data_IF_938306366560
#
_entry.id   IF_938306366560
#
_cell.length_a   1.000
_cell.length_b   1.000
_cell.length_c   1.000
_cell.angle_alpha   90.00
_cell.angle_beta   90.00
_cell.angle_gamma   90.00
#
_symmetry.space_group_name_H-M   'P 1'
#
loop_
_entity.id
_entity.type
_entity.pdbx_description
1 polymer ?
#
# COMPACT_ATOMS: atom_id res chain seq x y z
N UNK A 1 48.11 -31.71 41.45
CA UNK A 1 47.72 -30.89 40.47
C UNK A 1 46.52 -31.07 39.61
N UNK A 2 45.87 -31.11 40.37
CA UNK A 2 43.67 -31.14 39.90
C UNK A 2 43.53 -30.28 39.05
N UNK A 3 43.06 -30.68 37.52
CA UNK A 3 42.67 -30.17 36.36
C UNK A 3 41.33 -30.10 36.67
N UNK A 4 40.16 -29.92 37.10
CA UNK A 4 38.72 -29.31 36.91
C UNK A 4 38.79 -28.98 35.38
N UNK A 5 37.62 -29.73 34.95
CA UNK A 5 37.27 -29.30 33.34
C UNK A 5 35.68 -29.18 33.29
N UNK A 6 35.14 -27.79 33.57
CA UNK A 6 34.20 -27.53 33.26
C UNK A 6 32.76 -28.34 32.47
N UNK A 7 32.12 -28.60 32.52
CA UNK A 7 31.23 -28.46 31.25
C UNK A 7 30.61 -27.14 30.47
N UNK A 8 30.49 -27.86 29.07
CA UNK A 8 30.19 -26.16 28.26
C UNK A 8 28.74 -26.65 28.50
N UNK A 9 27.99 -25.19 28.61
CA UNK A 9 26.66 -25.27 28.76
C UNK A 9 26.11 -24.39 27.00
N UNK A 10 25.49 -25.47 26.28
CA UNK A 10 25.12 -25.20 25.10
C UNK A 10 23.53 -24.13 25.36
N UNK A 11 23.68 -22.74 25.01
CA UNK A 11 22.26 -22.11 25.20
C UNK A 11 21.58 -22.15 23.62
N UNK A 12 20.80 -22.90 23.75
CA UNK A 12 20.13 -23.00 22.54
C UNK A 12 18.57 -21.60 22.84
N UNK A 13 19.14 -20.76 22.03
CA UNK A 13 18.47 -19.77 22.02
C UNK A 13 16.98 -19.84 20.93
N UNK A 14 16.08 -20.40 21.59
CA UNK A 14 15.05 -20.48 20.82
C UNK A 14 14.54 -19.49 20.18
N UNK A 15 14.50 -19.21 18.85
CA UNK A 15 13.88 -18.05 18.02
C UNK A 15 12.45 -18.52 18.05
N UNK A 16 11.46 -18.41 19.34
CA UNK A 16 9.94 -17.84 19.17
C UNK A 16 10.02 -16.87 17.25
N UNK A 17 8.76 -17.42 16.75
CA UNK A 17 7.93 -16.64 16.04
C UNK A 17 7.84 -15.16 16.59
N UNK A 18 8.09 -13.96 16.12
CA UNK A 18 7.65 -12.74 16.35
C UNK A 18 6.13 -13.09 16.04
N UNK A 19 5.15 -13.05 16.86
CA UNK A 19 3.96 -12.65 17.16
C UNK A 19 3.45 -10.74 16.72
N UNK A 20 3.13 -10.75 15.28
CA UNK A 20 2.66 -9.37 14.86
C UNK A 20 1.86 -9.39 16.37
N UNK A 21 2.51 -7.77 16.62
CA UNK A 21 1.25 -7.41 18.31
C UNK A 21 0.64 -6.36 17.57
N UNK A 22 -0.79 -6.74 17.05
CA UNK A 22 -1.62 -6.02 17.05
C UNK A 22 -1.64 -4.83 17.91
N UNK A 23 -0.61 -3.76 17.56
CA UNK A 23 -0.17 -2.42 18.02
C UNK A 23 -1.22 -1.54 17.54
N UNK A 24 -1.70 -0.46 18.31
CA UNK A 24 -2.26 0.72 17.98
C UNK A 24 -1.86 1.26 16.72
N UNK A 25 -2.50 1.66 16.22
CA UNK A 25 -2.96 2.03 14.63
C UNK A 25 -1.76 3.47 14.84
N UNK A 26 -0.56 3.09 13.97
CA UNK A 26 0.27 4.68 13.80
C UNK A 26 -0.39 5.86 13.52
N UNK A 27 -0.12 6.79 14.80
CA UNK A 27 -0.03 8.10 14.02
C UNK A 27 0.32 8.98 13.22
N UNK A 28 -0.40 9.81 12.61
CA UNK A 28 0.37 10.95 11.19
C UNK A 28 -0.05 12.15 11.71
N UNK A 29 0.06 13.47 11.46
CA UNK A 29 -0.41 14.51 11.57
C UNK A 29 -1.63 14.26 10.19
N UNK A 30 -2.20 15.39 10.08
CA UNK A 30 -3.33 15.73 9.03
C UNK A 30 -2.75 16.50 7.45
N UNK A 31 -1.53 16.77 7.60
CA UNK A 31 -1.14 16.92 6.50
C UNK A 31 -0.26 15.93 6.03
N UNK A 32 0.10 14.83 6.61
CA UNK A 32 0.60 13.68 6.26
C UNK A 32 0.14 12.70 5.76
N UNK A 33 -1.05 12.63 6.49
CA UNK A 33 -2.42 11.91 5.86
C UNK A 33 -2.85 11.90 4.83
N UNK A 34 -3.17 13.10 4.55
CA UNK A 34 -3.55 14.23 3.21
C UNK A 34 -2.35 13.68 2.00
N UNK A 35 -0.83 13.42 2.25
CA UNK A 35 0.14 13.93 1.57
C UNK A 35 -0.09 12.64 1.52
N UNK A 36 -0.15 11.31 2.07
CA UNK A 36 0.09 9.93 1.66
C UNK A 36 -1.49 9.91 0.86
N UNK A 37 -2.49 10.09 1.51
CA UNK A 37 -3.73 9.53 0.86
C UNK A 37 -4.14 10.48 -0.72
N UNK A 38 -2.88 11.32 -0.90
CA UNK A 38 -2.70 11.58 -2.88
C UNK A 38 -2.05 10.88 -3.60
N UNK A 39 -0.87 10.28 -2.32
CA UNK A 39 0.18 9.72 -3.18
C UNK A 39 -0.39 8.01 -3.37
N UNK A 40 -1.07 7.95 -2.83
CA UNK A 40 -2.22 6.24 -2.69
C UNK A 40 -2.86 6.62 -4.29
N UNK A 41 -3.47 7.70 -3.85
CA UNK A 41 -4.30 8.07 -5.64
C UNK A 41 -3.58 8.05 -6.75
N UNK A 42 -2.34 9.01 -6.63
CA UNK A 42 -1.25 9.40 -7.60
C UNK A 42 -0.91 7.51 -8.34
N UNK A 43 -0.64 6.49 -7.33
CA UNK A 43 0.03 5.65 -7.80
C UNK A 43 -0.76 4.50 -8.23
N UNK A 44 -1.84 4.39 -7.81
CA UNK A 44 -3.30 3.70 -7.95
C UNK A 44 -3.77 3.49 -9.11
N UNK A 45 -3.78 5.09 -9.53
CA UNK A 45 -4.26 5.13 -10.89
C UNK A 45 -3.52 4.94 -11.95
N UNK A 46 -2.42 5.15 -11.64
CA UNK A 46 -1.76 5.32 -12.86
C UNK A 46 -1.26 3.80 -12.84
N UNK A 47 -0.93 3.29 -11.81
CA UNK A 47 -0.70 1.23 -12.13
C UNK A 47 -1.76 0.59 -12.54
N UNK A 48 -3.00 1.21 -12.66
CA UNK A 48 -4.34 0.86 -13.09
C UNK A 48 -4.29 0.79 -14.80
N UNK A 49 -4.11 2.39 -14.96
CA UNK A 49 -3.69 2.41 -16.22
C UNK A 49 -2.61 1.71 -17.20
N UNK A 50 -1.48 1.81 -16.64
CA UNK A 50 -0.09 0.98 -16.80
C UNK A 50 -0.32 0.03 -17.32
N UNK A 51 -1.50 -1.13 -16.55
CA UNK A 51 -2.10 -2.40 -16.10
C UNK A 51 -3.18 -2.78 -17.67
N UNK A 52 -4.01 -1.68 -17.53
CA UNK A 52 -5.06 -1.77 -18.81
C UNK A 52 -4.03 -1.93 -20.15
N UNK A 53 -3.36 -0.68 -20.26
CA UNK A 53 -2.31 -0.88 -21.24
C UNK A 53 -1.24 -1.54 -21.97
N UNK A 54 -0.82 -2.42 -20.55
CA UNK A 54 -0.15 -3.48 -20.88
C UNK A 54 -1.03 -4.74 -21.27
N UNK A 55 -2.02 -4.68 -21.01
CA UNK A 55 -3.01 -6.02 -20.92
C UNK A 55 -3.26 -5.72 -22.38
N UNK A 56 -3.53 -4.96 -23.68
CA UNK A 56 -3.91 -4.41 -24.72
C UNK A 56 -2.91 -5.08 -25.62
N UNK A 57 -1.43 -5.57 -25.48
CA UNK A 57 -0.69 -5.57 -26.27
C UNK A 57 0.26 -6.75 -25.68
N UNK A 58 0.22 -7.36 -24.14
CA UNK A 58 1.06 -8.38 -23.99
C UNK A 58 -0.23 -9.02 -23.03
N UNK A 59 0.50 -10.70 -22.74
CA UNK A 59 -0.19 -11.55 -21.85
C UNK A 59 0.32 -11.96 -20.41
N UNK A 60 0.26 -11.17 -19.61
CA UNK A 60 1.34 -11.32 -18.72
C UNK A 60 1.52 -12.30 -18.24
N UNK A 61 0.76 -13.42 -18.26
CA UNK A 61 0.58 -14.95 -17.55
C UNK A 61 2.32 -15.29 -18.73
N UNK A 62 2.39 -15.47 -20.33
CA UNK A 62 3.04 -15.46 -21.22
C UNK A 62 4.80 -14.82 -20.81
N UNK A 63 4.33 -13.70 -20.22
CA UNK A 63 5.12 -12.82 -20.02
C UNK A 63 5.89 -12.78 -18.30
N UNK A 64 5.11 -13.75 -18.22
CA UNK A 64 5.41 -14.03 -16.61
C UNK A 64 5.53 -12.82 -15.60
N UNK A 65 5.44 -11.79 -15.50
CA UNK A 65 5.05 -11.24 -14.98
C UNK A 65 4.46 -11.29 -13.52
N UNK A 66 5.16 -10.87 -12.28
CA UNK A 66 4.46 -11.18 -11.08
C UNK A 66 4.15 -9.78 -10.66
N UNK A 67 4.32 -9.05 -10.67
CA UNK A 67 3.97 -7.50 -10.04
C UNK A 67 4.66 -6.24 -10.94
N UNK A 68 4.74 -5.45 -10.15
CA UNK A 68 5.33 -4.02 -10.54
C UNK A 68 5.94 -3.63 -9.28
N UNK A 69 7.33 -2.55 -9.63
CA UNK A 69 7.76 -1.27 -9.00
C UNK A 69 7.17 0.10 -9.18
N UNK A 70 7.63 1.10 -8.53
CA UNK A 70 7.10 2.37 -8.97
C UNK A 70 8.30 3.15 -8.55
N UNK A 71 8.89 4.51 -9.74
CA UNK A 71 9.76 5.46 -9.18
C UNK A 71 9.28 6.49 -9.78
N UNK A 72 9.63 7.45 -8.79
CA UNK A 72 9.08 9.30 -9.13
C UNK A 72 8.24 9.42 -8.69
N UNK A 73 7.34 10.56 -9.42
CA UNK A 73 6.44 10.96 -8.11
C UNK A 73 5.35 11.61 -9.65
N UNK A 74 4.45 12.52 -9.32
CA UNK A 74 3.15 12.31 -10.01
C UNK A 74 3.48 13.10 -11.16
N UNK A 75 4.37 13.95 -11.40
CA UNK A 75 4.76 14.90 -12.76
C UNK A 75 5.66 13.49 -13.53
N UNK A 76 6.49 12.59 -13.16
CA UNK A 76 7.49 11.88 -13.93
C UNK A 76 7.82 10.52 -13.55
N UNK A 77 5.95 9.87 -13.15
CA UNK A 77 6.27 8.08 -12.78
C UNK A 77 6.91 6.74 -13.71
N UNK A 78 7.54 6.44 -12.98
CA UNK A 78 7.88 4.98 -13.75
C UNK A 78 7.04 3.98 -13.08
N UNK A 79 6.03 3.41 -13.91
CA UNK A 79 5.61 1.80 -13.58
C UNK A 79 6.24 1.13 -14.09
N UNK A 80 7.45 -0.12 -13.45
CA UNK A 80 8.07 -1.05 -13.95
C UNK A 80 7.34 -2.44 -13.53
N UNK A 81 6.60 -3.20 -14.62
CA UNK A 81 6.59 -4.31 -14.69
C UNK A 81 7.51 -5.38 -14.46
N UNK A 82 8.03 -6.40 -13.92
CA UNK A 82 8.61 -7.37 -12.84
C UNK A 82 8.10 -8.27 -13.21
N UNK A 83 9.25 -9.78 -13.55
CA UNK A 83 9.38 -10.52 -13.21
C UNK A 83 10.29 -11.92 -12.65
N UNK A 84 10.11 -12.94 -12.14
CA UNK A 84 10.82 -13.45 -11.38
C UNK A 84 11.80 -14.48 -11.81
N UNK A 85 12.86 -14.49 -11.91
CA UNK A 85 13.66 -15.61 -12.88
C UNK A 85 14.34 -16.44 -11.68
N UNK A 86 15.80 -17.57 -12.54
CA UNK A 86 16.79 -18.14 -11.68
C UNK A 86 17.57 -17.49 -10.80
N UNK A 87 17.72 -16.46 -11.51
CA UNK A 87 18.86 -15.20 -11.18
C UNK A 87 18.16 -14.37 -10.05
N UNK A 88 17.22 -13.75 -9.78
CA UNK A 88 16.47 -13.18 -9.45
C UNK A 88 15.24 -12.21 -9.98
N UNK A 89 14.94 -11.30 -9.75
CA UNK A 89 13.48 -10.06 -10.29
C UNK A 89 14.73 -9.52 -11.54
N UNK A 90 13.31 -9.34 -12.53
CA UNK A 90 13.84 -8.33 -13.40
C UNK A 90 12.41 -7.84 -14.06
N UNK A 91 13.09 -6.67 -14.85
CA UNK A 91 12.39 -5.84 -15.76
C UNK A 91 11.55 -6.37 -16.95
N UNK A 92 10.45 -6.54 -16.70
CA UNK A 92 9.79 -7.01 -18.30
C UNK A 92 9.29 -5.60 -19.70
N UNK A 93 8.73 -4.85 -18.48
CA UNK A 93 7.99 -3.50 -19.12
C UNK A 93 8.20 -2.47 -18.77
N UNK A 94 8.13 -1.52 -19.17
CA UNK A 94 8.25 -0.22 -18.25
C UNK A 94 7.08 0.58 -18.99
N UNK A 95 6.21 1.52 -17.67
CA UNK A 95 5.16 2.41 -18.46
C UNK A 95 5.77 3.99 -17.96
N UNK A 96 6.19 4.51 -19.01
CA UNK A 96 6.52 5.80 -18.38
C UNK A 96 5.72 6.92 -18.37
N UNK A 97 5.27 7.64 -17.34
CA UNK A 97 4.20 8.75 -17.22
C UNK A 97 4.89 9.91 -17.17
N UNK A 98 4.30 11.16 -18.12
CA UNK A 98 4.80 12.17 -18.07
C UNK A 98 4.06 12.91 -17.03
N UNK A 99 3.69 14.74 -17.45
CA UNK A 99 2.78 15.13 -16.77
C UNK A 99 1.06 14.96 -17.44
N UNK A 100 0.74 13.95 -18.54
CA UNK A 100 -0.45 13.59 -18.82
C UNK A 100 -0.53 12.17 -17.80
N UNK A 101 -1.73 11.50 -18.22
CA UNK A 101 -2.35 10.54 -17.51
C UNK A 101 -2.12 8.99 -18.38
N UNK A 102 -1.63 9.23 -19.95
CA UNK A 102 -1.34 8.31 -20.60
C UNK A 102 0.37 7.43 -20.68
N UNK A 103 0.52 6.65 -20.06
CA UNK A 103 2.15 6.39 -19.89
C UNK A 103 2.39 5.68 -21.78
N UNK A 104 3.68 6.16 -22.08
CA UNK A 104 4.34 5.39 -22.93
C UNK A 104 4.79 3.87 -22.39
N UNK A 105 4.72 2.85 -23.14
CA UNK A 105 4.88 1.23 -23.00
C UNK A 105 6.15 1.28 -23.48
N UNK A 106 7.37 0.64 -23.04
CA UNK A 106 8.38 0.00 -23.44
C UNK A 106 9.14 -1.16 -23.29
N UNK A 107 9.88 -1.75 -23.87
CA UNK A 107 10.87 -2.84 -23.51
C UNK A 107 12.09 -2.13 -22.89
N UNK A 108 12.36 -2.09 -21.00
CA UNK A 108 13.52 -1.84 -20.82
C UNK A 108 15.01 -2.11 -21.29
N UNK A 109 15.63 -1.24 -21.69
CA UNK A 109 16.78 -1.41 -22.45
C UNK A 109 17.59 -2.17 -21.62
N UNK A 110 17.67 -2.43 -20.30
CA UNK A 110 18.56 -3.00 -19.47
C UNK A 110 16.89 -2.98 -18.26
N UNK A 111 17.47 -4.63 -17.91
CA UNK A 111 16.57 -5.52 -17.14
C UNK A 111 16.89 -6.01 -15.86
N UNK A 112 18.01 -5.33 -15.75
CA UNK A 112 18.20 -5.16 -13.79
C UNK A 112 17.68 -4.61 -13.24
N UNK A 113 17.38 -4.61 -12.12
CA UNK A 113 16.67 -4.00 -10.98
C UNK A 113 17.77 -3.14 -10.30
N UNK A 114 17.10 -1.83 -9.89
CA UNK A 114 18.29 -1.28 -9.06
C UNK A 114 18.25 -1.75 -7.59
N UNK A 115 19.08 -1.49 -6.59
CA UNK A 115 18.61 -1.78 -5.55
C UNK A 115 17.46 -1.54 -4.70
N UNK A 116 17.05 0.06 -5.05
CA UNK A 116 16.02 0.27 -4.60
C UNK A 116 14.74 -0.03 -5.26
N UNK A 117 14.75 -0.85 -6.19
CA UNK A 117 13.71 -1.09 -6.75
C UNK A 117 13.23 -2.67 -5.95
N UNK A 118 15.00 -3.32 -6.03
CA UNK A 118 14.93 -4.44 -5.48
C UNK A 118 14.08 -4.42 -3.83
N UNK A 119 14.46 -3.33 -3.53
CA UNK A 119 13.63 -2.98 -1.80
C UNK A 119 12.42 -3.02 -2.01
N UNK A 120 12.03 -2.20 -2.82
CA UNK A 120 10.21 -1.65 -2.81
C UNK A 120 9.41 -3.53 -2.76
N UNK A 121 9.93 -4.25 -4.43
CA UNK A 121 9.80 -5.88 -4.19
C UNK A 121 9.55 -6.24 -3.35
N UNK A 122 10.83 -6.36 -2.81
CA UNK A 122 10.84 -7.41 -1.66
C UNK A 122 10.01 -6.56 -0.22
N UNK A 123 9.86 -5.57 -0.18
CA UNK A 123 8.70 -4.60 0.75
C UNK A 123 7.28 -5.26 0.61
N UNK A 124 7.10 -5.08 -0.55
CA UNK A 124 5.95 -5.44 -1.25
C UNK A 124 5.26 -7.12 -0.55
N UNK A 125 6.12 -7.72 -1.14
CA UNK A 125 6.33 -9.32 -1.05
C UNK A 125 6.26 -9.55 0.69
N UNK A 126 6.72 -9.29 1.34
CA UNK A 126 7.15 -9.12 3.18
C UNK A 126 5.71 -8.39 3.43
N UNK A 127 5.12 -7.57 2.94
CA UNK A 127 3.48 -6.73 3.08
C UNK A 127 2.70 -8.13 2.90
N UNK A 128 2.42 -8.08 1.63
CA UNK A 128 1.05 -8.90 1.05
C UNK A 128 1.18 -10.46 1.88
N UNK A 129 2.48 -10.81 1.85
CA UNK A 129 2.54 -12.12 2.83
C UNK A 129 1.97 -12.32 4.39
N UNK A 130 1.87 -11.05 5.36
CA UNK A 130 1.39 -10.71 6.02
C UNK A 130 0.41 -9.84 6.44
N UNK A 131 -0.97 -10.31 5.41
CA UNK A 131 -2.21 -9.79 5.43
C UNK A 131 -3.07 -11.34 6.43
N UNK A 132 -3.49 -10.60 7.59
CA UNK A 132 -4.25 -11.94 8.29
C UNK A 132 -5.27 -12.44 8.14
N UNK A 133 -6.15 -11.56 7.90
CA UNK A 133 -8.13 -11.26 7.40
C UNK A 133 -7.85 -10.43 6.41
N UNK A 134 -7.95 -11.29 5.05
CA UNK A 134 -8.12 -11.19 3.70
C UNK A 134 -9.42 -10.72 3.34
N UNK A 135 -9.83 -9.36 3.00
CA UNK A 135 -11.01 -8.66 2.68
C UNK A 135 -11.64 -8.94 1.34
N UNK A 136 -10.42 -9.44 0.10
CA UNK A 136 -10.37 -9.52 -0.66
C UNK A 136 -9.32 -10.50 -1.30
N UNK A 137 -10.08 -11.54 -2.29
CA UNK A 137 -8.89 -12.07 -3.14
C UNK A 137 -7.88 -11.12 -4.03
N UNK A 138 -7.79 -10.07 -4.45
CA UNK A 138 -7.31 -9.08 -4.49
C UNK A 138 -6.84 -7.86 -4.18
N UNK A 139 -5.71 -7.73 -3.76
CA UNK A 139 -4.87 -6.26 -3.08
C UNK A 139 -4.39 -5.89 -4.23
N UNK A 140 -4.82 -4.26 -4.76
CA UNK A 140 -3.46 -3.54 -5.11
C UNK A 140 -2.87 -3.10 -3.99
N UNK A 141 -1.26 -3.10 -4.46
CA UNK A 141 -0.28 -2.61 -3.69
C UNK A 141 0.21 -1.25 -3.90
N UNK A 142 0.88 -0.57 -3.01
CA UNK A 142 1.65 0.50 -3.13
C UNK A 142 2.77 0.75 -2.23
N UNK A 143 3.68 1.10 -2.54
CA UNK A 143 5.14 1.29 -1.80
C UNK A 143 5.50 2.61 -1.63
N UNK A 144 5.11 3.34 -0.21
CA UNK A 144 5.68 4.77 -0.64
C UNK A 144 6.97 5.07 0.90
N UNK A 145 7.86 5.62 0.26
CA UNK A 145 8.41 6.33 1.49
C UNK A 145 7.85 6.20 2.92
N UNK A 146 8.21 5.64 3.53
CA UNK A 146 8.15 6.22 5.24
C UNK A 146 8.34 7.68 5.77
N UNK A 147 7.94 8.72 6.07
CA UNK A 147 7.49 10.36 5.78
C UNK A 147 8.56 10.58 6.89
N UNK A 148 8.59 9.71 8.27
CA UNK A 148 8.90 10.11 9.88
C UNK A 148 10.16 9.35 10.33
N UNK A 149 10.21 8.04 10.09
CA UNK A 149 11.36 7.13 10.45
C UNK A 149 11.97 6.50 9.53
N UNK A 150 12.00 6.63 8.27
CA UNK A 150 12.68 6.08 7.22
C UNK A 150 12.51 4.94 6.52
N UNK A 151 12.47 4.13 5.63
CA UNK A 151 12.13 3.22 4.88
C UNK A 151 10.84 3.48 3.97
N UNK A 152 9.76 2.19 4.46
CA UNK A 152 9.08 2.05 3.38
C UNK A 152 7.59 2.15 3.69
N UNK A 153 6.55 2.56 3.48
CA UNK A 153 5.09 1.95 3.93
C UNK A 153 4.10 1.58 2.46
N UNK A 154 4.20 0.56 3.13
CA UNK A 154 3.27 -0.31 1.87
C UNK A 154 2.20 -0.49 2.65
N UNK A 155 1.37 -0.35 1.28
CA UNK A 155 -0.60 -0.21 1.44
C UNK A 155 -0.68 -1.29 0.73
N UNK A 156 -1.77 -2.32 1.40
CA UNK A 156 -2.38 -3.13 0.65
C UNK A 156 -4.18 -2.66 0.38
N UNK A 157 -4.19 -2.32 -0.29
CA UNK A 157 -5.40 -2.05 -0.97
C UNK A 157 -6.25 -3.31 -1.09
N UNK A 158 -7.12 -3.58 -0.34
CA UNK A 158 -8.48 -4.55 -0.65
C UNK A 158 -8.84 -3.92 -2.30
N UNK A 159 -9.62 -4.53 -3.34
CA UNK A 159 -9.88 -4.61 -4.44
C UNK A 159 -11.25 -5.19 -4.94
N UNK A 160 -12.21 -4.46 -5.68
CA UNK A 160 -13.19 -5.49 -6.11
C UNK A 160 -13.50 -5.30 -7.55
N UNK A 161 -14.59 -6.20 -8.39
CA UNK A 161 -14.23 -6.29 -9.74
C UNK A 161 -15.69 -6.05 -9.88
N UNK A 162 -16.43 -6.48 -8.43
CA UNK A 162 -18.27 -6.60 -8.68
C UNK A 162 -18.63 -4.80 -8.77
N UNK A 163 -18.86 -4.61 -10.08
CA UNK A 163 -19.69 -3.68 -10.17
C UNK A 163 -20.70 -3.16 -9.58
N UNK A 164 -20.78 -1.54 -9.83
CA UNK A 164 -21.32 -0.77 -8.44
C UNK A 164 -20.99 -1.10 -6.98
N UNK A 165 -19.90 -2.08 -6.53
CA UNK A 165 -19.40 -1.60 -5.11
C UNK A 165 -17.73 -1.11 -5.32
N UNK A 166 -17.89 -0.75 -4.03
CA UNK A 166 -16.85 -0.18 -3.53
C UNK A 166 -15.96 -0.83 -1.92
N UNK A 167 -14.97 -1.37 -2.17
CA UNK A 167 -14.38 -1.09 -0.69
C UNK A 167 -13.80 -0.55 -0.03
N UNK A 168 -14.74 -0.02 0.95
CA UNK A 168 -14.40 1.14 2.05
C UNK A 168 -13.31 0.50 3.28
N UNK A 169 -13.30 -0.92 3.60
CA UNK A 169 -12.78 -1.03 4.40
C UNK A 169 -11.65 -2.49 4.09
N UNK A 170 -11.21 -3.05 5.02
CA UNK A 170 -9.97 -4.09 5.06
C UNK A 170 -8.57 -4.04 4.25
N UNK A 171 -8.62 -2.72 4.18
CA UNK A 171 -7.18 -2.06 3.82
C UNK A 171 -6.26 -2.37 5.04
N UNK A 172 -4.91 -2.45 4.20
CA UNK A 172 -3.57 -2.46 5.81
C UNK A 172 -2.50 -1.26 4.98
N UNK A 173 -1.71 -0.89 6.42
CA UNK A 173 -0.55 -0.23 6.19
C UNK A 173 0.35 -1.02 6.35
N UNK A 174 1.57 -1.40 6.07
CA UNK A 174 2.44 -2.07 6.80
C UNK A 174 3.96 -0.90 6.75
N UNK A 175 4.45 -1.25 8.12
CA UNK A 175 5.89 -0.41 7.70
C UNK A 175 7.12 -1.65 7.95
N UNK A 176 7.94 -1.11 6.47
CA UNK A 176 9.12 -2.02 6.53
C UNK A 176 10.14 -1.25 6.32
N UNK A 177 11.41 -1.90 6.72
CA UNK A 177 12.68 -1.52 6.93
C UNK A 177 13.03 -0.92 5.17
N UNK A 178 14.45 -0.22 4.95
CA UNK A 178 14.80 0.47 3.64
C UNK A 178 15.37 -0.22 2.75
N UNK A 179 15.47 -1.87 3.06
CA UNK A 179 15.88 -2.73 2.39
C UNK A 179 14.89 -3.56 1.99
N UNK A 180 13.70 -3.57 2.07
CA UNK A 180 12.30 -4.26 2.02
C UNK A 180 12.22 -5.49 2.84
N UNK A 181 13.06 -6.21 3.96
CA UNK A 181 12.93 -7.33 4.37
C UNK A 181 12.59 -7.48 5.39
N UNK A 182 12.18 -6.81 6.37
CA UNK A 182 12.18 -6.31 7.93
C UNK A 182 10.56 -5.87 8.43
N UNK A 183 9.50 -6.54 8.48
CA UNK A 183 8.77 -6.38 9.09
C UNK A 183 8.74 -5.51 10.54
N UNK A 184 8.34 -3.99 10.25
CA UNK A 184 8.36 -3.22 11.49
C UNK A 184 6.73 -3.07 12.22
N UNK A 185 5.76 -3.29 11.62
CA UNK A 185 4.52 -3.19 12.02
C UNK A 185 3.42 -3.19 10.90
N UNK A 186 2.23 -3.20 11.39
CA UNK A 186 1.36 -4.04 10.80
C UNK A 186 0.01 -2.76 11.15
N UNK A 187 -0.50 -2.29 10.59
CA UNK A 187 -1.99 -1.48 11.16
C UNK A 187 -2.89 -2.08 10.13
N UNK A 188 -4.03 -2.74 10.57
CA UNK A 188 -5.43 -2.98 9.79
C UNK A 188 -6.09 -1.36 9.90
N UNK A 189 -6.38 -0.81 8.60
CA UNK A 189 -6.97 -0.03 8.56
C UNK A 189 -8.81 0.51 9.00
N UNK A 190 -8.94 -0.64 9.02
CA UNK A 190 -10.92 -0.86 9.45
C UNK A 190 -10.76 -1.86 10.23
N UNK A 191 -12.00 -1.79 11.09
CA UNK A 191 -13.01 -3.11 11.80
C UNK A 191 -13.08 -4.22 11.28
N UNK A 192 -13.03 -4.44 9.68
CA UNK A 192 -13.35 -5.26 9.22
C UNK A 192 -13.84 -5.10 7.55
N UNK A 193 -14.29 -5.81 6.76
CA UNK A 193 -14.56 -5.80 5.81
C UNK A 193 -15.43 -4.90 5.21
N UNK A 194 -15.53 -3.80 4.81
CA UNK A 194 -16.57 -2.70 4.59
C UNK A 194 -16.49 -2.87 3.32
N UNK A 195 -18.06 -2.56 2.68
CA UNK A 195 -18.18 -2.88 1.24
C UNK A 195 -19.30 -2.00 1.35
N UNK A 196 -19.65 -1.00 0.28
CA UNK A 196 -20.15 0.38 0.00
C UNK A 196 -20.80 0.51 -1.33
N UNK A 197 -22.02 0.67 -1.63
CA UNK A 197 -22.48 0.52 -2.58
C UNK A 197 -21.89 1.77 -3.45
N UNK A 198 -21.16 1.84 -5.08
CA UNK A 198 -21.07 3.11 -5.45
C UNK A 198 -22.39 4.25 -5.63
N UNK A 199 -22.55 5.34 -5.23
CA UNK A 199 -23.16 6.27 -4.43
C UNK A 199 -23.38 7.12 -6.40
N UNK A 200 -24.40 7.76 -6.67
CA UNK A 200 -25.05 8.78 -7.19
C UNK A 200 -24.29 10.16 -6.87
N UNK A 201 -23.73 11.07 -7.77
CA UNK A 201 -23.12 12.63 -7.65
C UNK A 201 -24.44 13.05 -6.81
N UNK A 202 -23.70 13.67 -5.74
CA UNK A 202 -24.14 14.09 -4.58
C UNK A 202 -24.92 13.80 -3.78
N UNK A 203 -24.98 12.53 -3.62
CA UNK A 203 -25.22 11.54 -2.02
C UNK A 203 -23.36 12.08 -1.05
N UNK A 204 -24.00 11.72 0.43
CA UNK A 204 -22.87 11.65 1.42
C UNK A 204 -22.74 10.41 1.83
N UNK A 205 -21.41 10.14 1.79
CA UNK A 205 -20.95 8.92 2.42
C UNK A 205 -20.31 9.41 3.86
N UNK A 206 -20.92 8.60 4.88
CA UNK A 206 -20.62 8.32 6.14
C UNK A 206 -19.62 7.17 6.36
N UNK A 207 -18.28 6.98 7.09
CA UNK A 207 -17.72 6.06 7.34
C UNK A 207 -17.35 5.78 8.59
N UNK A 208 -17.28 4.70 9.67
CA UNK A 208 -16.70 4.84 10.57
C UNK A 208 -14.81 4.66 10.57
N UNK A 209 -14.21 5.15 11.46
CA UNK A 209 -12.82 4.97 11.60
C UNK A 209 -12.55 4.40 12.78
N UNK A 210 -12.24 3.94 12.87
CA UNK A 210 -11.13 2.97 14.23
C UNK A 210 -10.00 3.67 14.85
N UNK A 211 -9.55 4.71 14.14
CA UNK A 211 -8.48 5.96 14.62
C UNK A 211 -8.99 7.39 15.47
N UNK A 212 -8.67 8.25 16.19
CA UNK A 212 -9.49 9.27 16.45
C UNK A 212 -9.44 10.57 15.81
N UNK A 213 -8.65 10.29 14.23
CA UNK A 213 -8.45 10.98 12.95
C UNK A 213 -8.92 10.01 11.55
N UNK A 214 -9.49 10.78 10.90
CA UNK A 214 -9.70 10.16 9.39
C UNK A 214 -7.88 9.47 9.21
N UNK A 215 -7.69 8.34 8.25
CA UNK A 215 -6.86 7.85 7.78
C UNK A 215 -6.73 8.16 6.36
N UNK A 216 -5.37 8.05 5.88
CA UNK A 216 -5.23 8.42 4.25
C UNK A 216 -5.87 7.85 3.35
N UNK A 217 -6.04 6.57 4.12
CA UNK A 217 -7.07 5.60 3.05
C UNK A 217 -8.53 6.23 3.03
N UNK A 218 -8.73 7.40 3.92
CA UNK A 218 -10.11 8.38 3.42
C UNK A 218 -10.07 9.27 2.74
N UNK A 219 -8.79 9.37 2.70
CA UNK A 219 -8.22 10.44 1.21
C UNK A 219 -8.38 9.58 0.41
N UNK A 220 -7.70 8.31 0.49
CA UNK A 220 -7.78 7.93 -1.44
C UNK A 220 -8.83 7.72 -1.80
N UNK A 221 -9.83 7.18 -0.93
CA UNK A 221 -10.97 6.51 -0.99
C UNK A 221 -12.12 7.94 -2.05
N UNK A 222 -11.69 9.24 -1.06
CA UNK A 222 -12.35 10.93 -1.78
C UNK A 222 -12.05 10.88 -3.07
N UNK A 223 -10.61 10.84 -3.22
CA UNK A 223 -9.88 11.05 -4.86
C UNK A 223 -10.74 10.04 -5.51
N UNK A 224 -10.69 8.69 -5.16
CA UNK A 224 -10.86 7.70 -6.32
C UNK A 224 -12.61 8.17 -6.62
N UNK A 225 -13.27 7.99 -5.88
CA UNK A 225 -14.84 8.23 -5.87
C UNK A 225 -15.71 10.03 -6.51
N UNK A 226 -14.67 10.67 -6.01
CA UNK A 226 -14.63 11.86 -5.90
C UNK A 226 -15.99 12.13 -5.68
N UNK A 227 -15.82 11.84 -4.32
CA UNK A 227 -17.43 12.13 -3.34
C UNK A 227 -17.12 12.50 -1.86
N UNK A 228 -17.37 13.77 -1.37
CA UNK A 228 -16.99 13.93 -0.25
C UNK A 228 -17.49 12.87 0.61
N UNK A 229 -16.23 12.63 1.83
CA UNK A 229 -16.81 11.09 2.73
C UNK A 229 -16.74 11.72 4.23
N UNK A 230 -17.49 11.67 4.33
CA UNK A 230 -17.98 12.23 6.01
C UNK A 230 -17.00 10.74 7.18
N UNK A 231 -16.48 10.77 7.89
CA UNK A 231 -15.44 9.84 8.87
C UNK A 231 -16.01 10.52 10.00
N UNK A 232 -16.55 9.62 10.85
CA UNK A 232 -16.83 9.36 12.38
C UNK A 232 -15.92 8.78 12.91
N UNK A 233 -15.67 9.37 14.08
CA UNK A 233 -13.81 8.72 14.46
C UNK A 233 -13.99 8.55 15.83
N UNK A 234 -13.03 7.69 16.72
CA UNK A 234 -13.52 7.53 18.02
C UNK A 234 -13.40 8.58 18.91
N UNK A 235 -12.80 9.62 18.74
CA UNK A 235 -13.29 10.45 20.19
C UNK A 235 -14.40 11.60 19.34
N UNK A 236 -15.43 10.87 18.85
CA UNK A 236 -16.84 11.62 18.44
C UNK A 236 -16.51 12.30 17.80
N UNK A 237 -16.04 13.05 16.97
CA UNK A 237 -15.84 14.07 16.06
C UNK A 237 -16.16 13.87 14.57
N UNK A 238 -16.52 14.52 13.84
CA UNK A 238 -17.40 13.93 12.58
C UNK A 238 -16.35 14.96 11.60
N UNK A 239 -15.66 14.28 11.05
CA UNK A 239 -14.46 15.29 9.52
C UNK A 239 -14.82 14.86 8.50
N UNK A 240 -15.09 15.95 7.44
CA UNK A 240 -15.48 15.78 5.95
C UNK A 240 -14.12 15.90 5.14
N UNK A 241 -13.88 14.73 4.39
CA UNK A 241 -13.39 14.91 3.20
C UNK A 241 -13.12 15.31 1.91
N UNK A 242 -12.82 16.30 1.02
CA UNK A 242 -12.96 16.46 -0.19
C UNK A 242 -12.16 17.15 -0.57
N UNK A 243 -11.79 17.19 -1.85
CA UNK A 243 -10.66 16.98 -2.85
C UNK A 243 -9.30 16.96 -1.97
N UNK A 244 -9.59 16.05 -1.27
CA UNK A 244 -8.30 14.76 -0.68
C UNK A 244 -7.60 16.15 0.84
N UNK A 245 -8.71 16.79 0.64
CA UNK A 245 -8.53 17.70 2.36
C UNK A 245 -9.39 17.26 3.59
N UNK A 246 -8.99 16.82 4.51
CA UNK A 246 -9.66 17.03 5.97
C UNK A 246 -9.97 18.15 6.47
N UNK A 247 -11.27 18.10 7.16
CA UNK A 247 -11.90 18.92 8.21
C UNK A 247 -12.69 18.46 8.84
N UNK A 248 -12.83 19.10 10.23
CA UNK A 248 -13.63 18.70 11.23
C UNK A 248 -14.89 19.48 10.94
N UNK A 249 -16.32 18.94 10.39
CA UNK A 249 -17.21 19.16 10.85
C UNK A 249 -17.93 20.23 12.34
N UNK A 250 -17.90 21.44 11.76
CA UNK A 250 -18.17 22.21 13.58
C UNK A 250 -19.81 22.19 13.30
N UNK A 251 -20.58 21.71 14.48
CA UNK A 251 -21.81 21.56 15.10
C UNK A 251 -22.00 22.94 15.11
N UNK A 252 -23.33 23.10 14.61
CA UNK A 252 -23.85 24.79 14.95
C UNK A 252 -24.53 24.47 16.09
#
# INVERSE_FOLDING_TARGET
MTRHRLPLLALLLALGPLAAVAGAIRKFDTAHLEALGRAIYDQDKRVAIATDMMLESYNPEEEGIRGWVVEGDRDAMLVRFVRETGDGAEAVLDARFDDTLLPVISEPKDRALTDAQLAQLAARNVALGHIAHPCSERYNSIVLPDPERGGMLVYALAATEESGSVLAGGHYRFTVSGDGHRLGGVDALSDGCTKLPKQAAGQRVVVKSIAATPLETHVFLNLLHKTPLYVATTDKRLWKIENGRMSVVEGK
#
